data_IF_789052444478
#
_entry.id   IF_789052444478
#
_cell.length_a   1.000
_cell.length_b   1.000
_cell.length_c   1.000
_cell.angle_alpha   90.00
_cell.angle_beta   90.00
_cell.angle_gamma   90.00
#
_symmetry.space_group_name_H-M   'P 1'
#
loop_
_entity.id
_entity.type
_entity.pdbx_description
1 polymer ?
#
# COMPACT_ATOMS: atom_id res chain seq x y z
N UNK A 1 -41.81 -67.16 -13.41
CA UNK A 1 -40.45 -66.81 -13.83
C UNK A 1 -39.64 -65.45 -12.29
N UNK A 2 -38.50 -66.47 -12.36
CA UNK A 2 -37.99 -66.69 -10.79
C UNK A 2 -37.16 -65.03 -10.64
N UNK A 3 -37.60 -64.37 -9.66
CA UNK A 3 -36.21 -63.18 -9.25
C UNK A 3 -34.57 -63.59 -8.45
N UNK A 4 -34.30 -63.16 -9.13
CA UNK A 4 -32.58 -63.92 -8.67
C UNK A 4 -31.89 -63.00 -7.49
N UNK A 5 -32.20 -63.35 -6.08
CA UNK A 5 -31.37 -62.69 -5.04
C UNK A 5 -29.78 -62.73 -5.30
N UNK A 6 -29.27 -61.02 -4.97
CA UNK A 6 -28.08 -60.92 -5.35
C UNK A 6 -27.50 -61.01 -3.54
N UNK A 7 -26.66 -61.37 -3.22
CA UNK A 7 -25.91 -61.50 -1.90
C UNK A 7 -24.94 -60.19 -2.09
N UNK A 8 -25.03 -59.27 -1.04
CA UNK A 8 -24.08 -58.45 -0.36
C UNK A 8 -23.19 -58.72 0.42
N UNK A 9 -22.24 -58.82 -0.52
CA UNK A 9 -20.95 -59.72 1.52
C UNK A 9 -20.65 -58.33 1.90
N UNK A 10 -20.72 -57.55 3.27
CA UNK A 10 -19.99 -56.73 4.10
C UNK A 10 -18.80 -57.67 4.38
N UNK A 11 -17.56 -56.63 4.02
CA UNK A 11 -16.30 -56.62 3.85
C UNK A 11 -16.19 -55.69 5.55
N UNK A 12 -15.80 -55.86 6.72
CA UNK A 12 -15.85 -55.11 7.74
C UNK A 12 -14.18 -54.92 7.60
N UNK A 13 -13.63 -53.54 7.83
CA UNK A 13 -12.64 -53.33 7.52
C UNK A 13 -11.96 -52.71 9.24
N UNK A 14 -11.39 -53.78 9.71
CA UNK A 14 -10.96 -52.55 11.14
C UNK A 14 -9.90 -51.59 10.65
N UNK A 15 -10.03 -50.36 10.51
CA UNK A 15 -8.99 -49.38 10.63
C UNK A 15 -8.68 -48.69 12.22
N UNK A 16 -7.83 -50.05 12.31
CA UNK A 16 -6.96 -49.83 13.62
C UNK A 16 -6.23 -48.11 13.49
N UNK A 17 -6.28 -46.38 14.00
CA UNK A 17 -6.07 -45.60 14.37
C UNK A 17 -4.61 -45.74 14.99
N UNK A 18 -4.11 -45.39 14.28
CA UNK A 18 -2.27 -45.50 14.78
C UNK A 18 -2.59 -43.84 14.58
N UNK A 19 -2.78 -43.45 16.25
CA UNK A 19 -2.16 -41.61 16.41
C UNK A 19 -0.92 -41.41 16.12
N UNK A 20 -0.71 -40.70 14.61
CA UNK A 20 0.69 -40.47 14.48
C UNK A 20 0.88 -38.99 15.34
N UNK A 21 1.33 -38.85 16.27
CA UNK A 21 2.25 -38.08 16.46
C UNK A 21 3.53 -37.01 15.39
N UNK A 22 2.49 -35.96 14.71
CA UNK A 22 3.23 -35.63 14.01
C UNK A 22 4.30 -34.52 15.10
N UNK A 23 5.39 -35.05 14.49
CA UNK A 23 6.58 -35.44 14.81
C UNK A 23 6.98 -34.43 14.41
N UNK A 24 7.10 -32.31 14.65
CA UNK A 24 7.23 -31.44 14.14
C UNK A 24 8.64 -31.57 13.94
N UNK A 25 9.19 -31.37 12.44
CA UNK A 25 10.14 -31.89 11.89
C UNK A 25 11.54 -30.46 12.10
N UNK A 26 12.35 -31.45 12.35
CA UNK A 26 13.68 -30.13 12.96
C UNK A 26 13.24 -29.07 12.14
N UNK A 27 13.61 -27.90 12.72
CA UNK A 27 12.93 -26.44 11.78
C UNK A 27 15.04 -26.56 10.92
N UNK A 28 14.81 -25.87 9.48
CA UNK A 28 15.87 -25.80 8.73
C UNK A 28 17.44 -24.83 9.27
N UNK A 29 17.72 -24.93 9.15
CA UNK A 29 18.94 -24.15 10.21
C UNK A 29 18.80 -23.28 8.87
N UNK A 30 19.06 -21.63 9.49
CA UNK A 30 18.82 -19.95 9.08
C UNK A 30 19.69 -20.31 7.26
N UNK A 31 19.31 -19.82 6.58
CA UNK A 31 20.04 -20.02 5.35
C UNK A 31 20.58 -18.63 5.27
N UNK A 32 20.14 -17.18 5.21
CA UNK A 32 20.74 -15.97 6.08
C UNK A 32 20.72 -15.61 7.01
N UNK A 33 21.91 -14.36 7.51
CA UNK A 33 22.01 -13.82 8.50
C UNK A 33 22.42 -12.76 7.99
N UNK A 34 21.66 -11.17 8.14
CA UNK A 34 22.45 -9.95 8.47
C UNK A 34 22.40 -9.40 9.44
N UNK A 35 23.51 -8.65 9.43
CA UNK A 35 23.82 -8.05 10.59
C UNK A 35 24.41 -6.29 10.28
N UNK A 36 24.05 -5.42 11.54
CA UNK A 36 24.10 -4.25 10.89
C UNK A 36 25.30 -3.45 12.22
N UNK A 37 25.31 -2.25 12.04
CA UNK A 37 25.50 -1.19 13.64
C UNK A 37 23.97 -1.42 14.44
N UNK A 38 23.07 -1.03 13.88
CA UNK A 38 21.82 -0.94 14.46
C UNK A 38 20.39 -1.35 13.79
N UNK A 39 19.50 -1.87 14.88
CA UNK A 39 18.14 -1.74 14.17
C UNK A 39 16.98 -1.13 14.94
N UNK A 40 16.56 -0.03 14.00
CA UNK A 40 15.37 0.77 14.47
C UNK A 40 14.08 -0.05 14.65
N UNK A 41 13.73 -0.62 16.01
CA UNK A 41 12.19 -1.18 16.70
C UNK A 41 11.35 -0.08 16.36
N UNK A 42 10.75 -0.18 15.42
CA UNK A 42 9.60 0.71 14.63
C UNK A 42 8.33 1.16 15.97
N UNK A 43 7.96 -0.31 17.12
CA UNK A 43 7.07 -0.20 17.56
C UNK A 43 7.55 0.59 18.70
N UNK A 44 8.82 0.60 19.40
CA UNK A 44 9.15 1.01 20.28
C UNK A 44 9.97 2.44 20.30
N UNK A 45 10.51 2.63 19.09
CA UNK A 45 11.59 3.80 18.84
C UNK A 45 12.48 3.46 18.71
N UNK A 46 13.37 2.21 19.52
CA UNK A 46 15.00 2.01 20.53
C UNK A 46 15.20 2.17 18.96
N UNK A 47 16.82 2.23 19.34
CA UNK A 47 17.62 1.27 18.17
C UNK A 47 18.17 0.53 19.29
N UNK A 48 18.60 -1.08 18.52
CA UNK A 48 19.01 -2.27 19.17
C UNK A 48 20.09 -2.03 18.27
N UNK A 49 21.40 -2.02 19.30
CA UNK A 49 22.54 -2.48 19.07
C UNK A 49 23.17 -3.59 18.50
N UNK A 50 24.21 -3.38 17.65
CA UNK A 50 24.53 -4.81 17.13
C UNK A 50 23.53 -6.27 16.50
N UNK A 51 22.65 -5.64 15.64
CA UNK A 51 21.38 -6.59 15.61
C UNK A 51 21.80 -7.78 14.90
N UNK A 52 21.47 -8.82 15.12
CA UNK A 52 21.71 -10.03 14.12
C UNK A 52 19.92 -10.32 13.58
N UNK A 53 19.81 -10.66 11.96
CA UNK A 53 18.54 -11.53 11.74
C UNK A 53 18.66 -12.41 10.93
N UNK A 54 18.10 -13.32 11.35
CA UNK A 54 17.70 -14.93 11.00
C UNK A 54 17.18 -15.03 10.26
N UNK A 55 16.94 -15.28 9.06
CA UNK A 55 16.22 -15.57 7.80
C UNK A 55 16.28 -16.84 7.16
N UNK A 56 14.99 -17.91 7.28
CA UNK A 56 14.83 -18.92 6.78
C UNK A 56 13.66 -18.80 5.89
N UNK A 57 14.15 -19.41 4.51
CA UNK A 57 13.63 -18.85 3.37
C UNK A 57 12.90 -17.63 3.17
N UNK A 58 11.16 -17.51 2.89
CA UNK A 58 11.18 -15.67 2.96
C UNK A 58 10.95 -14.82 4.30
N UNK A 59 11.04 -15.86 5.51
CA UNK A 59 10.79 -15.47 6.66
C UNK A 59 11.49 -15.18 7.60
N UNK A 60 11.42 -14.47 8.53
CA UNK A 60 12.48 -14.08 9.70
C UNK A 60 12.27 -15.20 10.94
N UNK A 61 13.01 -15.57 11.07
CA UNK A 61 13.27 -16.74 12.49
C UNK A 61 13.76 -16.36 13.59
N UNK A 62 14.65 -15.42 13.51
CA UNK A 62 15.14 -14.89 14.74
C UNK A 62 15.56 -13.13 14.49
N UNK A 63 15.31 -12.54 15.38
CA UNK A 63 16.09 -11.31 15.56
C UNK A 63 16.30 -10.87 16.79
N UNK A 64 17.65 -10.00 17.32
CA UNK A 64 17.81 -9.74 18.18
C UNK A 64 19.89 -9.17 18.23
N UNK A 65 19.63 -8.27 19.14
CA UNK A 65 21.46 -7.98 19.41
C UNK A 65 22.13 -9.12 19.65
N UNK A 66 22.96 -9.15 18.91
CA UNK A 66 24.64 -10.40 18.88
C UNK A 66 23.93 -11.90 19.12
N UNK A 67 22.66 -11.89 18.57
CA UNK A 67 22.18 -13.60 17.95
C UNK A 67 23.58 -14.35 17.64
N UNK A 68 23.57 -15.66 18.29
CA UNK A 68 24.78 -16.12 17.84
C UNK A 68 24.34 -16.94 16.33
N UNK A 69 25.12 -16.77 15.47
CA UNK A 69 24.69 -16.73 13.96
C UNK A 69 25.46 -18.61 13.80
N UNK A 70 23.95 -19.64 13.24
CA UNK A 70 24.53 -20.90 13.50
C UNK A 70 25.90 -21.15 12.19
N UNK A 71 27.03 -22.00 12.27
CA UNK A 71 27.98 -22.34 11.12
C UNK A 71 26.80 -22.56 10.15
N UNK A 72 27.82 -22.10 9.30
CA UNK A 72 27.54 -22.34 8.04
C UNK A 72 26.42 -21.43 7.24
N UNK A 73 25.68 -20.65 8.14
CA UNK A 73 25.08 -19.58 7.49
C UNK A 73 25.55 -18.75 7.03
N UNK A 74 25.62 -18.01 5.96
CA UNK A 74 25.44 -17.33 5.04
C UNK A 74 25.14 -15.72 5.29
N UNK A 75 26.25 -14.88 5.83
CA UNK A 75 26.33 -13.91 6.33
C UNK A 75 26.23 -12.48 5.21
N UNK A 76 25.67 -11.36 5.44
CA UNK A 76 25.54 -10.43 5.16
C UNK A 76 25.79 -9.09 5.85
N UNK A 77 27.09 -8.76 6.36
CA UNK A 77 27.46 -7.44 7.11
C UNK A 77 27.21 -6.40 6.46
N UNK A 78 25.92 -5.39 6.90
CA UNK A 78 26.04 -4.09 6.37
C UNK A 78 26.60 -2.80 7.37
N UNK A 79 27.35 -3.35 7.79
CA UNK A 79 28.49 -2.51 8.34
C UNK A 79 27.65 -1.63 9.40
N UNK A 80 28.04 0.09 9.37
CA UNK A 80 27.63 0.88 10.08
C UNK A 80 26.46 1.40 9.60
N UNK A 81 25.03 0.76 8.89
CA UNK A 81 23.88 1.05 8.54
C UNK A 81 22.84 0.90 9.63
N UNK A 82 21.82 1.32 9.82
CA UNK A 82 20.73 1.37 10.27
C UNK A 82 19.57 0.12 9.92
N UNK A 83 19.00 -0.93 10.44
CA UNK A 83 18.21 -2.06 9.63
C UNK A 83 16.60 -1.26 10.12
N UNK A 84 15.49 -0.99 9.39
CA UNK A 84 14.23 -1.13 9.21
C UNK A 84 13.73 -1.51 8.79
N UNK A 85 11.75 -2.76 8.85
CA UNK A 85 11.15 -3.10 7.98
C UNK A 85 11.39 -2.30 6.84
N UNK A 86 10.85 -3.05 5.61
CA UNK A 86 10.71 -2.37 4.47
C UNK A 86 9.34 -1.56 4.45
N UNK A 87 9.37 -0.53 3.97
CA UNK A 87 8.36 0.46 3.71
C UNK A 87 7.29 0.40 3.44
N UNK A 88 6.10 0.70 3.30
CA UNK A 88 4.94 0.35 3.15
C UNK A 88 3.86 1.90 2.06
N UNK A 89 3.69 1.66 1.21
CA UNK A 89 3.05 2.61 0.53
C UNK A 89 1.41 2.15 0.31
N UNK A 90 0.44 2.76 1.21
CA UNK A 90 -0.86 2.58 1.18
C UNK A 90 -1.47 3.41 -0.41
N UNK A 91 -1.19 3.99 -1.08
CA UNK A 91 -1.29 4.89 -2.18
C UNK A 91 -0.53 4.61 -3.25
N UNK A 92 -1.16 4.11 -4.32
CA UNK A 92 -0.48 4.09 -5.66
C UNK A 92 -1.23 3.48 -6.79
N UNK A 93 -0.13 3.48 -7.43
CA UNK A 93 -0.61 3.31 -8.85
C UNK A 93 0.17 2.50 -10.17
N UNK A 94 1.15 2.00 -9.78
CA UNK A 94 1.77 0.92 -10.61
C UNK A 94 1.57 0.41 -11.84
N UNK A 95 -0.25 0.10 -12.08
CA UNK A 95 -0.44 -0.45 -12.34
C UNK A 95 -1.09 0.57 -14.11
N UNK A 96 -1.43 1.99 -13.68
CA UNK A 96 -2.05 3.46 -14.38
C UNK A 96 -0.82 4.36 -14.72
N UNK A 97 -1.01 4.49 -16.06
CA UNK A 97 0.09 5.64 -16.39
C UNK A 97 -1.26 6.86 -16.40
N UNK A 98 -0.93 7.88 -15.79
CA UNK A 98 -1.48 9.00 -15.29
C UNK A 98 -2.68 9.85 -16.71
N UNK A 99 -1.69 9.80 -17.83
CA UNK A 99 -1.96 10.63 -18.68
C UNK A 99 -3.03 9.90 -19.76
N UNK A 100 -2.99 8.83 -19.49
CA UNK A 100 -3.59 8.57 -21.27
C UNK A 100 -4.64 7.32 -21.46
N UNK A 101 -5.69 7.32 -20.70
CA UNK A 101 -7.19 6.84 -20.68
C UNK A 101 -7.14 6.43 -22.54
N UNK A 102 -6.62 7.85 -23.21
CA UNK A 102 -6.63 7.63 -24.97
C UNK A 102 -5.76 7.66 -25.19
N UNK A 103 -4.03 7.48 -24.94
CA UNK A 103 -3.00 7.25 -25.62
C UNK A 103 -2.48 6.05 -25.55
N UNK A 104 -2.49 5.25 -24.49
CA UNK A 104 -2.07 4.06 -23.70
C UNK A 104 -3.14 2.86 -23.29
N UNK A 105 -3.83 2.97 -23.15
CA UNK A 105 -5.13 2.33 -22.76
C UNK A 105 -4.54 1.12 -21.74
N UNK A 106 -4.86 0.27 -21.89
CA UNK A 106 -4.38 -1.26 -20.79
C UNK A 106 -3.19 -2.04 -21.12
N UNK A 107 -2.98 -2.22 -22.90
CA UNK A 107 -1.58 -2.96 -23.05
C UNK A 107 -0.68 -1.79 -23.04
N UNK A 108 -0.83 -0.62 -22.62
CA UNK A 108 0.81 -0.06 -22.23
C UNK A 108 0.91 0.11 -20.87
N UNK A 109 -0.23 0.18 -20.13
CA UNK A 109 -0.14 -0.17 -18.68
C UNK A 109 0.56 -1.45 -18.29
N UNK A 110 0.05 -2.74 -19.09
CA UNK A 110 0.29 -3.97 -18.51
C UNK A 110 1.73 -4.10 -18.98
N UNK A 111 1.92 -3.10 -20.10
CA UNK A 111 3.62 -3.33 -20.42
C UNK A 111 4.70 -2.47 -19.90
N UNK A 112 4.13 -1.28 -19.13
CA UNK A 112 4.83 -0.45 -17.80
C UNK A 112 4.78 -0.60 -16.91
N UNK A 113 3.92 -1.82 -16.58
CA UNK A 113 3.73 -1.56 -15.09
C UNK A 113 4.61 -2.78 -14.02
N UNK A 114 5.63 -3.67 -14.77
CA UNK A 114 6.84 -4.27 -14.36
C UNK A 114 7.76 -3.39 -14.33
N UNK A 115 8.30 -2.67 -14.82
CA UNK A 115 9.46 -1.55 -14.66
C UNK A 115 9.14 -0.77 -13.57
N UNK A 116 7.64 -0.39 -13.64
CA UNK A 116 6.95 0.75 -12.21
C UNK A 116 6.86 0.29 -10.84
N UNK A 117 6.54 -1.42 -11.02
CA UNK A 117 6.69 -2.12 -9.91
C UNK A 117 8.04 -2.56 -9.39
N UNK A 118 9.14 -2.47 -10.53
CA UNK A 118 10.50 -2.71 -10.02
C UNK A 118 11.19 -1.27 -9.07
N UNK A 119 10.85 -0.61 -9.89
CA UNK A 119 11.59 0.80 -9.09
C UNK A 119 10.55 1.60 -8.45
N UNK A 120 9.53 0.97 -7.77
CA UNK A 120 8.93 0.93 -6.20
C UNK A 120 9.86 0.04 -5.45
N UNK A 121 10.07 -1.43 -6.01
CA UNK A 121 10.39 -2.00 -4.89
C UNK A 121 12.01 -1.61 -4.56
N UNK A 122 13.09 -1.29 -5.65
CA UNK A 122 14.23 -0.55 -5.75
C UNK A 122 13.89 0.81 -4.54
N UNK A 123 13.30 1.35 -4.59
CA UNK A 123 12.94 2.44 -3.73
C UNK A 123 13.40 2.19 -2.03
N UNK A 124 12.60 1.35 -1.96
CA UNK A 124 12.42 0.22 -0.55
C UNK A 124 11.21 0.46 -0.31
N UNK A 125 10.58 0.25 -1.00
CA UNK A 125 8.85 0.21 -0.97
C UNK A 125 8.34 -1.51 -1.09
N UNK A 126 8.25 -1.86 -0.14
CA UNK A 126 8.47 -3.43 -0.16
C UNK A 126 7.02 -3.98 -0.02
N UNK A 127 5.97 -3.04 0.39
CA UNK A 127 4.90 -3.43 -0.10
C UNK A 127 3.90 -2.90 -0.34
N UNK A 128 2.95 -2.62 -1.13
CA UNK A 128 1.64 -1.56 -1.41
C UNK A 128 0.19 -2.06 -1.63
N UNK A 129 -0.45 -0.62 -1.38
CA UNK A 129 -1.73 -0.85 -2.01
C UNK A 129 -1.97 0.13 -2.96
N UNK A 130 -1.80 -0.95 -4.00
CA UNK A 130 -2.66 -0.41 -6.06
C UNK A 130 -3.98 -0.37 -5.88
N UNK A 131 -4.42 1.25 -6.18
CA UNK A 131 -5.62 1.87 -5.86
C UNK A 131 -6.25 1.83 -6.71
N UNK A 132 -6.30 1.61 -7.88
CA UNK A 132 -7.14 1.75 -8.92
C UNK A 132 -6.11 1.09 -10.58
N UNK A 133 -6.58 -0.12 -11.25
CA UNK A 133 -6.33 -0.15 -12.56
C UNK A 133 -7.50 -0.74 -13.39
N UNK A 134 -6.94 -0.73 -14.46
CA UNK A 134 -7.77 -1.03 -15.60
C UNK A 134 -7.29 -2.34 -16.44
N UNK A 135 -8.92 -2.86 -16.31
CA UNK A 135 -9.21 -4.33 -17.27
C UNK A 135 -8.01 -5.23 -15.97
N UNK A 136 -8.49 -5.18 -14.28
CA UNK A 136 -7.74 -6.30 -13.81
C UNK A 136 -6.18 -6.31 -13.93
N UNK A 137 -5.57 -5.69 -14.65
CA UNK A 137 -4.07 -5.56 -15.23
C UNK A 137 -3.12 -5.73 -13.57
N UNK A 138 -3.55 -5.00 -12.28
CA UNK A 138 -2.98 -5.46 -11.11
C UNK A 138 -3.01 -6.59 -10.70
N UNK A 139 -4.30 -6.96 -10.70
CA UNK A 139 -4.36 -8.68 -9.86
C UNK A 139 -3.67 -9.40 -11.10
N UNK A 140 -3.23 -9.38 -12.55
CA UNK A 140 -2.33 -10.08 -13.13
C UNK A 140 -1.04 -9.39 -12.83
N UNK A 141 -0.45 -8.36 -12.62
CA UNK A 141 0.85 -8.17 -12.02
C UNK A 141 0.78 -8.83 -10.27
N UNK A 142 -0.08 -8.54 -9.47
CA UNK A 142 0.28 -8.88 -8.44
C UNK A 142 0.28 -10.56 -8.36
N UNK A 143 -0.52 -11.61 -8.83
CA UNK A 143 -0.05 -12.93 -9.24
C UNK A 143 1.03 -13.31 -10.22
N UNK A 144 1.52 -12.49 -11.21
CA UNK A 144 2.86 -12.59 -11.54
C UNK A 144 4.06 -12.25 -10.89
N UNK A 145 4.06 -11.10 -9.92
CA UNK A 145 5.30 -11.16 -8.48
C UNK A 145 4.79 -12.54 -7.62
N UNK A 146 4.28 -12.50 -7.16
CA UNK A 146 3.68 -13.44 -6.40
C UNK A 146 3.88 -15.33 -6.46
N UNK A 147 4.18 -15.22 -8.32
CA UNK A 147 5.10 -16.57 -8.89
C UNK A 147 5.88 -16.34 -8.87
N UNK A 148 6.71 -15.26 -8.42
CA UNK A 148 8.38 -14.97 -8.98
C UNK A 148 8.79 -14.83 -10.13
N UNK A 149 7.89 -14.44 -11.51
CA UNK A 149 7.93 -13.82 -12.68
C UNK A 149 8.34 -12.67 -12.82
N UNK A 150 8.00 -11.99 -12.21
CA UNK A 150 7.77 -10.26 -11.92
C UNK A 150 8.68 -9.82 -10.84
N UNK A 151 9.85 -9.00 -10.82
CA UNK A 151 10.07 -8.05 -9.60
C UNK A 151 9.33 -7.58 -9.09
N UNK A 152 8.48 -7.27 -8.01
CA UNK A 152 8.16 -6.28 -7.37
C UNK A 152 7.45 -6.95 -5.86
N UNK A 153 6.72 -5.31 -5.64
CA UNK A 153 6.62 -5.20 -4.09
C UNK A 153 5.76 -6.17 -3.70
N UNK A 154 5.32 -6.44 -2.60
CA UNK A 154 4.27 -7.74 -2.22
C UNK A 154 3.00 -6.34 -2.77
N UNK A 155 1.42 -6.76 -3.33
CA UNK A 155 0.94 -5.61 -3.43
C UNK A 155 -0.70 -6.36 -3.01
N UNK A 156 -1.53 -5.01 -2.48
CA UNK A 156 -3.18 -5.71 -2.68
C UNK A 156 -3.71 -4.43 -3.64
N UNK A 157 -4.25 -4.74 -4.26
CA UNK A 157 -5.25 -4.27 -5.32
C UNK A 157 -6.46 -4.29 -5.42
N UNK A 158 -6.93 -3.07 -5.87
CA UNK A 158 -8.32 -2.43 -5.78
C UNK A 158 -9.34 -2.69 -7.06
N UNK A 159 -8.27 -3.12 -8.04
CA UNK A 159 -8.78 -2.97 -9.81
C UNK A 159 -9.53 -2.01 -9.74
N UNK A 160 -10.56 -2.08 -10.66
CA UNK A 160 -11.47 -0.26 -10.81
C UNK A 160 -12.16 0.53 -9.76
N UNK A 161 -11.41 1.56 -9.38
CA UNK A 161 -12.44 2.56 -8.63
C UNK A 161 -13.73 2.51 -8.96
N UNK A 162 -14.63 2.58 -8.49
CA UNK A 162 -15.87 2.68 -8.17
C UNK A 162 -16.21 3.81 -7.98
N UNK A 163 -16.75 4.64 -9.25
CA UNK A 163 -17.01 5.79 -9.61
C UNK A 163 -18.87 6.37 -10.12
N UNK A 164 -19.28 7.31 -10.12
CA UNK A 164 -20.46 7.76 -10.17
C UNK A 164 -20.28 8.48 -11.45
N UNK A 165 -21.84 8.77 -12.38
CA UNK A 165 -21.91 9.17 -14.13
C UNK A 165 -21.08 10.66 -13.38
N UNK A 166 -20.28 11.18 -14.09
CA UNK A 166 -19.92 12.39 -14.60
C UNK A 166 -18.86 12.22 -13.02
N UNK A 167 -18.40 11.27 -12.60
CA UNK A 167 -17.44 11.30 -11.18
C UNK A 167 -16.00 11.52 -12.26
N UNK A 168 -14.68 11.49 -10.86
CA UNK A 168 -13.40 11.68 -11.07
C UNK A 168 -12.86 10.31 -11.90
N UNK A 169 -13.28 9.31 -12.11
CA UNK A 169 -13.06 8.21 -12.92
C UNK A 169 -13.47 8.04 -14.25
N UNK A 170 -14.79 8.75 -14.56
CA UNK A 170 -15.23 8.41 -16.12
C UNK A 170 -14.33 9.99 -16.91
N UNK A 171 -13.32 9.56 -16.96
CA UNK A 171 -12.78 10.17 -18.36
C UNK A 171 -12.93 10.10 -19.36
N UNK A 172 -14.22 10.72 -20.23
CA UNK A 172 -14.89 10.19 -21.36
C UNK A 172 -14.69 11.42 -22.55
N UNK A 173 -13.42 12.70 -21.62
CA UNK A 173 -13.40 14.31 -22.73
C UNK A 173 -13.32 13.37 -23.77
N UNK A 174 -13.96 14.52 -24.91
CA UNK A 174 -14.24 13.99 -26.16
C UNK A 174 -14.74 12.66 -27.19
N UNK A 175 -15.48 11.53 -25.84
CA UNK A 175 -16.09 11.06 -26.27
C UNK A 175 -17.67 11.31 -26.84
N UNK A 176 -18.08 11.06 -27.59
CA UNK A 176 -19.99 11.09 -27.91
C UNK A 176 -20.25 10.22 -26.89
N UNK A 177 -21.76 10.83 -26.65
CA UNK A 177 -22.89 10.36 -25.21
C UNK A 177 -23.51 9.92 -25.81
N UNK A 178 -23.44 9.14 -27.12
CA UNK A 178 -24.03 8.06 -27.60
C UNK A 178 -22.69 6.53 -26.69
N UNK A 179 -21.60 6.86 -26.68
CA UNK A 179 -20.64 5.71 -26.32
C UNK A 179 -20.71 5.34 -24.98
N UNK A 180 -21.03 4.20 -24.51
CA UNK A 180 -20.66 3.68 -23.12
C UNK A 180 -19.70 3.24 -22.90
N UNK A 181 -19.03 3.16 -21.88
CA UNK A 181 -17.80 2.47 -21.29
C UNK A 181 -17.53 2.54 -19.45
N UNK A 182 -19.08 2.56 -19.32
CA UNK A 182 -19.31 2.44 -18.03
C UNK A 182 -18.35 1.57 -17.00
N UNK A 183 -19.54 0.12 -17.09
CA UNK A 183 -18.64 -1.27 -16.88
C UNK A 183 -16.68 -1.25 -17.37
N UNK A 184 -15.92 -1.03 -18.13
CA UNK A 184 -14.75 -0.49 -17.92
C UNK A 184 -13.92 0.60 -17.13
N UNK A 185 -14.61 1.81 -16.87
CA UNK A 185 -14.16 2.44 -15.32
C UNK A 185 -14.80 2.09 -14.75
N UNK A 186 -15.31 1.33 -14.05
CA UNK A 186 -16.13 0.88 -12.33
C UNK A 186 -17.36 2.23 -12.34
N UNK A 187 -17.98 2.60 -13.18
CA UNK A 187 -18.94 3.70 -13.43
C UNK A 187 -20.57 2.75 -12.59
N UNK A 188 -20.96 3.23 -11.79
CA UNK A 188 -22.25 2.99 -11.03
C UNK A 188 -23.01 3.52 -10.11
N UNK A 189 -24.22 4.16 -10.53
CA UNK A 189 -25.23 4.76 -9.73
C UNK A 189 -26.59 3.80 -9.32
N UNK A 190 -26.59 4.77 -7.91
CA UNK A 190 -27.80 3.80 -6.83
C UNK A 190 -27.28 2.39 -6.49
N UNK A 191 -28.01 2.14 -5.00
CA UNK A 191 -27.70 1.29 -3.73
C UNK A 191 -27.54 0.07 -5.07
N UNK A 192 -28.12 -0.82 -5.65
CA UNK A 192 -27.94 -2.03 -5.81
C UNK A 192 -26.96 -1.88 -7.08
N UNK A 193 -26.59 -0.88 -7.86
CA UNK A 193 -25.31 -1.30 -8.76
C UNK A 193 -24.28 -1.28 -8.06
N UNK A 194 -24.08 -0.03 -7.06
CA UNK A 194 -22.58 0.07 -6.80
C UNK A 194 -22.46 -1.88 -5.93
N UNK A 195 -23.19 -2.34 -5.34
CA UNK A 195 -23.16 -3.20 -4.66
C UNK A 195 -23.31 -4.29 -5.70
N UNK A 196 -23.69 -4.67 -6.76
CA UNK A 196 -23.53 -5.21 -7.93
C UNK A 196 -21.88 -5.13 -8.24
N UNK A 197 -21.35 -3.92 -8.33
CA UNK A 197 -19.72 -3.62 -8.61
C UNK A 197 -18.89 -3.86 -7.66
N UNK A 198 -19.05 -3.97 -6.53
CA UNK A 198 -18.20 -4.65 -5.17
C UNK A 198 -18.10 -6.15 -5.13
N UNK A 199 -19.26 -6.70 -5.70
CA UNK A 199 -18.93 -8.06 -5.66
C UNK A 199 -18.19 -8.49 -7.51
N UNK A 200 -18.38 -7.76 -8.46
CA UNK A 200 -17.88 -7.83 -9.22
C UNK A 200 -16.16 -7.39 -9.04
N UNK A 201 -15.86 -6.74 -8.29
CA UNK A 201 -14.54 -6.42 -8.47
C UNK A 201 -14.17 -7.68 -7.25
N UNK A 202 -14.65 -7.94 -6.10
CA UNK A 202 -14.52 -9.03 -5.39
C UNK A 202 -14.00 -10.41 -6.30
N UNK A 203 -14.91 -10.28 -6.94
CA UNK A 203 -14.80 -11.46 -8.35
C UNK A 203 -13.83 -11.54 -8.79
N UNK A 204 -13.23 -10.59 -9.34
CA UNK A 204 -12.20 -10.67 -10.32
C UNK A 204 -10.84 -10.51 -9.49
N UNK A 205 -11.37 -9.96 -8.25
CA UNK A 205 -9.52 -10.81 -7.55
C UNK A 205 -9.29 -9.37 -6.56
N UNK A 206 -9.89 -8.12 -6.41
CA UNK A 206 -9.71 -7.46 -5.60
C UNK A 206 -9.36 -7.62 -4.03
N UNK A 207 -8.31 -7.19 -3.40
CA UNK A 207 -8.27 -7.16 -1.85
C UNK A 207 -8.57 -5.95 -1.47
N UNK A 208 -9.42 -5.27 -1.84
CA UNK A 208 -9.21 -3.69 -1.04
C UNK A 208 -10.96 -3.12 -2.12
N UNK A 209 -11.66 -2.22 -1.69
CA UNK A 209 -12.07 -1.26 -2.26
C UNK A 209 -11.50 0.00 -2.67
N UNK A 210 -11.72 0.53 -3.61
CA UNK A 210 -11.59 1.81 -3.92
C UNK A 210 -12.93 2.46 -4.29
N UNK A 211 -13.14 4.04 -3.73
CA UNK A 211 -14.45 4.39 -4.29
C UNK A 211 -14.17 5.84 -4.44
N UNK A 212 -14.63 6.60 -5.50
CA UNK A 212 -14.19 8.02 -5.37
C UNK A 212 -15.57 8.89 -4.74
N UNK A 213 -15.01 9.46 -3.62
CA UNK A 213 -16.07 10.13 -2.95
C UNK A 213 -16.23 11.49 -3.46
N UNK A 214 -15.19 12.12 -3.94
CA UNK A 214 -14.93 13.32 -4.82
C UNK A 214 -14.74 13.45 -6.39
N UNK A 215 -14.75 14.56 -6.62
CA UNK A 215 -13.94 14.80 -7.78
C UNK A 215 -12.69 14.74 -7.64
N UNK A 216 -11.86 14.62 -8.69
CA UNK A 216 -10.37 15.14 -8.84
C UNK A 216 -9.84 16.53 -8.48
N UNK A 217 -8.52 17.05 -8.45
CA UNK A 217 -8.13 18.19 -8.25
C UNK A 217 -8.02 18.99 -9.66
N UNK A 218 -8.21 18.10 -10.55
CA UNK A 218 -8.14 18.77 -11.54
C UNK A 218 -9.61 19.46 -12.44
N UNK A 219 -10.13 18.60 -12.18
CA UNK A 219 -11.32 18.75 -12.41
C UNK A 219 -12.11 19.32 -11.19
N UNK A 220 -13.49 20.27 -12.43
CA UNK A 220 -14.65 21.33 -11.97
C UNK A 220 -14.07 22.64 -10.96
N UNK A 221 -14.93 23.37 -10.58
CA UNK A 221 -14.44 24.39 -9.83
C UNK A 221 -15.22 24.57 -8.51
N UNK A 222 -15.89 23.40 -7.87
CA UNK A 222 -17.18 23.51 -6.71
C UNK A 222 -16.31 22.53 -5.96
N UNK A 223 -15.24 22.23 -5.45
CA UNK A 223 -14.69 20.92 -4.95
C UNK A 223 -14.95 20.53 -3.54
N UNK A 224 -15.28 22.34 -2.94
CA UNK A 224 -15.62 21.97 -1.18
C UNK A 224 -16.78 21.39 -1.00
N UNK A 225 -17.93 21.32 -1.43
CA UNK A 225 -18.91 20.84 -1.33
C UNK A 225 -19.37 19.98 -1.92
N UNK A 226 -18.75 18.76 -2.83
CA UNK A 226 -19.25 18.44 -4.12
C UNK A 226 -19.09 16.37 -3.01
N UNK A 227 -20.31 15.67 -3.03
CA UNK A 227 -20.24 14.27 -2.96
C UNK A 227 -20.73 13.53 -4.38
N UNK A 228 -19.61 13.04 -4.79
CA UNK A 228 -20.00 11.51 -6.24
C UNK A 228 -21.47 11.11 -5.52
N UNK A 229 -21.50 10.44 -4.65
CA UNK A 229 -22.28 9.37 -3.87
C UNK A 229 -22.87 10.18 -2.71
N UNK A 230 -23.94 9.74 -2.84
CA UNK A 230 -24.90 9.81 -1.42
C UNK A 230 -24.17 9.09 -0.44
N UNK A 231 -24.63 9.37 0.83
CA UNK A 231 -24.00 8.37 2.23
C UNK A 231 -24.72 6.92 1.90
N UNK A 232 -26.23 7.00 1.03
CA UNK A 232 -26.48 5.83 1.35
C UNK A 232 -25.95 4.70 0.30
N UNK A 233 -25.66 5.16 -1.09
CA UNK A 233 -24.16 4.48 -1.94
C UNK A 233 -23.48 4.59 -1.47
N UNK A 234 -22.21 5.16 -0.41
CA UNK A 234 -21.52 4.93 0.15
C UNK A 234 -21.27 3.85 1.30
N UNK A 235 -22.42 3.45 2.01
CA UNK A 235 -22.63 2.95 3.01
C UNK A 235 -22.78 1.52 2.55
N UNK A 236 -23.65 1.35 1.27
CA UNK A 236 -23.82 -0.11 0.65
C UNK A 236 -23.06 -0.32 0.15
N UNK A 237 -21.58 0.70 -0.35
CA UNK A 237 -20.16 -0.56 -0.89
C UNK A 237 -19.98 -0.47 0.41
N UNK A 238 -19.44 -0.02 1.63
CA UNK A 238 -19.19 -0.15 2.58
C UNK A 238 -19.55 -1.69 3.36
N UNK A 239 -20.67 -1.94 3.09
CA UNK A 239 -21.35 -2.91 3.90
C UNK A 239 -21.11 -4.22 2.88
N UNK A 240 -21.42 -3.76 2.09
CA UNK A 240 -20.71 -5.10 1.10
C UNK A 240 -19.57 -5.46 1.08
N UNK A 241 -18.81 -4.44 0.96
CA UNK A 241 -17.16 -5.10 1.10
C UNK A 241 -16.41 -5.31 2.44
N UNK A 242 -17.08 -5.21 4.01
CA UNK A 242 -16.71 -5.06 4.50
C UNK A 242 -17.44 -6.68 4.92
N UNK A 243 -19.02 -6.85 4.69
CA UNK A 243 -19.41 -8.80 4.76
C UNK A 243 -18.00 -9.57 3.80
N UNK A 244 -17.20 -9.26 2.91
CA UNK A 244 -16.19 -10.41 2.26
C UNK A 244 -14.62 -10.10 2.83
N UNK A 245 -14.86 -9.24 3.98
CA UNK A 245 -13.89 -8.72 4.58
C UNK A 245 -12.80 -7.78 4.19
N UNK A 246 -13.03 -7.04 2.97
CA UNK A 246 -12.57 -6.40 1.97
C UNK A 246 -12.69 -5.09 2.89
N UNK A 247 -11.53 -3.93 3.07
CA UNK A 247 -11.67 -2.91 3.64
C UNK A 247 -12.17 -1.96 2.06
N UNK A 248 -12.19 -0.36 2.64
CA UNK A 248 -12.56 0.33 1.74
C UNK A 248 -11.88 1.49 1.98
N UNK A 249 -10.87 2.01 0.60
CA UNK A 249 -10.11 3.72 0.72
C UNK A 249 -11.07 4.41 -0.33
N UNK A 250 -10.97 5.84 0.33
CA UNK A 250 -11.98 6.77 -0.54
C UNK A 250 -11.17 7.68 -0.66
N UNK A 251 -11.32 8.20 -2.17
CA UNK A 251 -10.56 9.36 -2.66
C UNK A 251 -11.69 10.45 -2.41
N UNK A 252 -11.08 11.68 -1.16
CA UNK A 252 -11.89 12.76 -1.23
C UNK A 252 -11.02 14.54 -0.81
N UNK A 253 -10.93 14.85 -2.00
CA UNK A 253 -10.32 16.21 -1.31
C UNK A 253 -11.31 17.13 -0.88
N UNK A 254 -12.77 17.17 -1.15
CA UNK A 254 -13.52 17.97 -0.99
C UNK A 254 -13.49 17.83 0.71
N UNK A 255 -14.17 18.34 1.74
CA UNK A 255 -14.92 18.79 2.99
C UNK A 255 -15.83 17.85 3.19
N UNK A 256 -16.80 18.44 2.57
CA UNK A 256 -17.98 17.17 2.82
C UNK A 256 -18.27 15.98 2.12
N UNK A 257 -17.42 15.66 0.86
CA UNK A 257 -17.10 14.16 0.43
C UNK A 257 -16.39 13.30 1.90
N UNK A 258 -15.15 13.97 2.37
CA UNK A 258 -14.35 13.70 3.03
C UNK A 258 -15.75 12.65 4.38
N UNK A 259 -16.28 14.22 5.02
CA UNK A 259 -17.70 13.29 6.19
C UNK A 259 -18.27 12.54 5.67
N UNK A 260 -19.09 12.61 4.36
CA UNK A 260 -19.45 11.49 4.23
C UNK A 260 -19.09 10.45 3.93
N UNK A 261 -17.95 10.39 3.26
CA UNK A 261 -17.25 9.16 2.99
C UNK A 261 -16.66 8.62 4.48
N UNK A 262 -16.26 9.18 5.82
CA UNK A 262 -16.16 8.66 6.87
C UNK A 262 -17.05 8.07 8.05
N UNK A 263 -18.70 8.96 7.34
CA UNK A 263 -19.92 8.61 8.00
C UNK A 263 -20.58 7.46 7.72
N UNK A 264 -20.24 6.80 6.32
CA UNK A 264 -20.22 5.80 5.30
C UNK A 264 -19.72 4.79 6.22
N UNK A 265 -18.35 4.88 6.87
CA UNK A 265 -17.80 3.83 7.32
C UNK A 265 -16.71 3.12 6.55
N UNK A 266 -15.68 4.30 6.23
CA UNK A 266 -14.66 3.33 4.85
C UNK A 266 -13.41 3.33 5.97
N UNK A 267 -12.44 2.60 5.60
CA UNK A 267 -11.58 2.45 6.23
C UNK A 267 -9.96 3.46 6.00
N UNK A 268 -10.06 4.29 5.10
CA UNK A 268 -9.51 5.15 4.78
C UNK A 268 -9.82 6.53 3.94
N UNK A 269 -9.58 7.43 4.50
CA UNK A 269 -9.08 8.54 3.11
C UNK A 269 -7.74 8.69 3.20
N UNK A 270 -7.83 9.54 1.28
CA UNK A 270 -7.11 9.12 0.78
C UNK A 270 -6.90 10.60 0.67
N UNK A 271 -5.68 11.36 0.49
CA UNK A 271 -5.47 12.58 0.07
C UNK A 271 -5.67 13.87 1.38
N UNK A 272 -7.60 13.50 1.59
CA UNK A 272 -7.87 14.48 2.52
C UNK A 272 -7.91 15.99 2.81
N UNK A 273 -7.53 16.37 1.37
CA UNK A 273 -6.73 17.92 1.03
C UNK A 273 -7.43 18.94 1.77
N UNK A 274 -9.20 19.10 1.83
CA UNK A 274 -9.37 20.01 2.31
C UNK A 274 -9.84 19.87 3.75
N UNK A 275 -9.27 19.33 5.05
CA UNK A 275 -10.02 18.62 5.98
C UNK A 275 -10.39 20.07 6.93
N UNK A 276 -11.52 19.78 7.46
CA UNK A 276 -11.91 20.36 8.60
C UNK A 276 -11.63 19.91 9.82
N UNK A 277 -12.03 20.76 10.87
CA UNK A 277 -12.02 20.56 12.21
C UNK A 277 -13.14 19.33 12.60
N UNK A 278 -14.35 19.64 11.91
CA UNK A 278 -15.53 18.10 12.12
C UNK A 278 -14.87 17.01 11.36
N UNK A 279 -14.28 17.14 9.93
CA UNK A 279 -13.93 15.95 9.03
C UNK A 279 -12.43 15.16 10.36
N UNK A 280 -11.59 15.93 10.91
CA UNK A 280 -10.43 15.65 12.36
C UNK A 280 -11.32 14.72 13.25
N UNK A 281 -12.29 15.63 13.68
CA UNK A 281 -12.95 14.67 14.76
C UNK A 281 -13.54 13.61 14.70
N UNK A 282 -14.25 13.45 13.20
CA UNK A 282 -14.94 12.57 12.65
C UNK A 282 -14.23 10.77 12.21
N UNK A 283 -12.56 11.89 11.95
CA UNK A 283 -11.50 10.58 11.54
C UNK A 283 -11.14 9.74 13.02
N UNK A 284 -10.61 10.32 14.18
CA UNK A 284 -11.01 9.92 15.26
C UNK A 284 -11.98 9.27 16.01
N UNK A 285 -13.10 9.37 15.97
CA UNK A 285 -14.28 9.04 17.02
C UNK A 285 -14.59 7.58 15.85
N UNK A 286 -14.25 7.48 14.65
CA UNK A 286 -14.67 6.11 13.39
C UNK A 286 -12.94 5.37 13.47
N UNK A 287 -12.06 6.19 13.78
CA UNK A 287 -10.73 5.13 13.54
C UNK A 287 -10.47 5.32 12.00
N UNK A 288 -11.26 5.68 11.27
CA UNK A 288 -10.43 5.76 9.92
C UNK A 288 -9.08 5.89 9.80
N UNK A 289 -8.59 5.78 9.20
CA UNK A 289 -7.08 6.80 8.90
C UNK A 289 -7.17 7.52 7.45
N UNK A 290 -6.16 8.38 7.84
CA UNK A 290 -5.63 9.32 6.80
C UNK A 290 -4.88 8.88 5.90
N UNK A 291 -4.42 8.71 4.71
CA UNK A 291 -3.73 8.33 3.94
C UNK A 291 -3.17 9.97 2.68
N UNK A 292 -2.19 10.93 3.45
CA UNK A 292 -2.22 12.23 2.90
C UNK A 292 -1.76 12.68 1.39
N UNK A 293 -0.66 11.74 0.92
CA UNK A 293 -0.13 12.03 -0.49
C UNK A 293 0.46 13.06 -0.39
N UNK A 294 0.67 13.75 0.29
CA UNK A 294 0.92 15.24 0.41
C UNK A 294 2.66 16.15 -0.22
N UNK A 295 3.12 14.81 -0.74
CA UNK A 295 4.83 15.16 -1.65
C UNK A 295 4.27 15.51 -2.69
N UNK A 296 3.18 14.96 -3.65
CA UNK A 296 2.51 15.24 -4.73
C UNK A 296 2.41 16.40 -5.08
N UNK A 297 1.79 17.20 -4.15
CA UNK A 297 1.79 18.40 -4.34
C UNK A 297 2.84 19.69 -4.55
N UNK A 298 3.97 19.06 -3.36
CA UNK A 298 4.95 19.86 -3.61
C UNK A 298 5.94 19.32 -4.82
N UNK A 299 5.56 17.98 -5.05
CA UNK A 299 6.69 17.63 -6.76
C UNK A 299 5.95 18.67 -7.79
N UNK A 300 4.41 18.65 -7.48
CA UNK A 300 3.94 19.62 -8.99
C UNK A 300 4.24 21.09 -8.68
N UNK A 301 4.65 21.70 -7.95
CA UNK A 301 5.24 22.79 -7.61
C UNK A 301 6.59 22.84 -8.19
N UNK A 302 7.31 21.99 -7.82
CA UNK A 302 8.55 21.86 -8.30
C UNK A 302 8.79 21.29 -9.49
N UNK A 303 8.05 20.95 -10.30
CA UNK A 303 7.81 20.54 -11.60
C UNK A 303 6.27 20.60 -12.16
N UNK A 304 6.31 22.14 -12.73
CA UNK A 304 4.93 22.25 -13.29
C UNK A 304 4.79 21.50 -14.92
N UNK A 305 3.52 21.23 -15.29
CA UNK A 305 3.71 20.73 -16.78
C UNK A 305 3.44 22.45 -17.43
N UNK A 306 4.16 22.18 -18.80
CA UNK A 306 4.12 23.47 -19.18
C UNK A 306 3.26 24.07 -19.81
N UNK A 307 1.99 23.27 -19.76
CA UNK A 307 0.55 23.56 -20.48
C UNK A 307 -0.60 24.29 -19.42
N UNK A 308 -0.04 24.43 -17.96
CA UNK A 308 -0.67 24.31 -16.89
C UNK A 308 -1.08 25.80 -16.98
N UNK A 309 -2.39 25.89 -16.81
CA UNK A 309 -3.04 27.32 -16.82
C UNK A 309 -3.13 28.27 -15.63
N UNK A 310 -3.21 29.70 -15.48
CA UNK A 310 -2.83 30.51 -14.47
C UNK A 310 -4.17 29.57 -13.34
N UNK A 311 -5.63 29.80 -14.14
CA UNK A 311 -6.51 29.00 -12.98
C UNK A 311 -6.25 28.03 -12.59
N UNK A 312 -5.74 26.84 -13.33
CA UNK A 312 -5.39 25.72 -12.91
C UNK A 312 -4.05 25.78 -11.49
N UNK A 313 -3.22 26.68 -12.01
CA UNK A 313 -2.17 26.81 -10.69
C UNK A 313 -2.50 27.25 -9.22
N UNK A 314 -3.60 28.45 -9.60
CA UNK A 314 -3.95 28.95 -8.12
C UNK A 314 -4.68 27.36 -7.57
N UNK A 315 -5.53 27.04 -8.45
CA UNK A 315 -6.39 25.80 -7.92
C UNK A 315 -5.13 24.95 -6.71
N UNK A 316 -4.09 24.20 -7.60
CA UNK A 316 -2.91 23.73 -7.49
C UNK A 316 -2.47 24.00 -6.07
N UNK A 317 -2.68 25.77 -5.64
CA UNK A 317 -1.35 26.09 -4.65
C UNK A 317 -2.46 26.11 -3.51
N UNK A 318 -3.62 26.51 -4.05
CA UNK A 318 -4.99 25.89 -3.02
C UNK A 318 -5.14 24.47 -2.23
N UNK A 319 -4.84 23.68 -3.17
CA UNK A 319 -5.03 22.53 -2.41
C UNK A 319 -3.64 21.75 -1.59
N UNK A 320 -2.66 22.31 -2.09
CA UNK A 320 -0.98 21.96 -1.29
C UNK A 320 -1.74 23.27 -0.10
N UNK A 321 -1.71 24.18 -0.12
CA UNK A 321 -2.20 24.91 1.44
C UNK A 321 -3.13 24.30 2.32
N UNK A 322 -4.18 23.63 1.57
CA UNK A 322 -5.36 22.68 2.10
C UNK A 322 -4.71 21.25 2.47
N UNK A 323 -4.03 20.96 1.81
CA UNK A 323 -3.28 19.57 2.35
C UNK A 323 -2.35 19.95 3.75
N UNK A 324 -1.35 20.57 3.67
CA UNK A 324 -0.43 20.83 4.84
C UNK A 324 -1.42 21.13 5.96
N UNK A 325 -2.25 22.03 5.56
CA UNK A 325 -3.27 22.20 7.03
C UNK A 325 -3.98 21.86 7.57
N UNK A 326 -4.69 20.58 6.19
CA UNK A 326 -5.28 19.45 6.91
C UNK A 326 -4.53 18.12 7.99
N UNK A 327 -3.57 18.42 7.04
CA UNK A 327 -2.75 17.11 7.60
C UNK A 327 -1.76 17.30 8.91
N UNK A 328 -1.67 18.48 9.55
CA UNK A 328 -0.99 19.21 10.94
C UNK A 328 -1.97 18.86 11.49
N UNK A 329 -3.59 19.66 11.26
CA UNK A 329 -4.28 19.27 11.96
C UNK A 329 -4.83 17.94 12.71
N UNK A 330 -4.31 16.53 11.54
CA UNK A 330 -5.03 15.27 12.16
C UNK A 330 -3.57 15.07 12.86
N UNK A 331 -2.59 15.55 12.47
CA UNK A 331 -1.58 14.85 13.52
C UNK A 331 -1.16 15.55 14.48
N UNK A 332 -1.52 16.83 14.85
CA UNK A 332 -2.25 17.58 16.12
C UNK A 332 -3.25 16.99 17.19
N UNK A 333 -4.06 16.63 16.29
CA UNK A 333 -4.80 15.79 17.16
C UNK A 333 -5.17 14.23 17.33
N UNK A 334 -3.73 13.51 16.95
CA UNK A 334 -3.46 11.77 16.94
C UNK A 334 -4.61 11.44 16.02
N UNK A 335 -4.91 11.97 14.83
CA UNK A 335 -5.46 11.31 13.87
C UNK A 335 -5.04 9.32 13.47
N UNK A 336 -5.29 8.46 13.12
CA UNK A 336 -4.68 7.40 12.56
C UNK A 336 -4.12 8.00 11.48
N UNK A 337 -2.66 7.48 11.05
CA UNK A 337 -1.91 8.09 9.55
C UNK A 337 -1.40 6.91 8.89
N UNK A 338 -1.86 6.60 7.92
CA UNK A 338 -0.76 5.71 7.03
C UNK A 338 0.00 6.10 5.89
N UNK A 339 1.10 6.03 5.57
CA UNK A 339 2.15 6.39 4.25
C UNK A 339 1.10 6.17 2.97
N UNK A 340 1.17 7.16 2.03
CA UNK A 340 0.80 6.78 0.51
C UNK A 340 1.19 8.40 -0.16
N UNK A 341 1.73 7.46 -1.46
CA UNK A 341 2.71 8.35 -2.38
C UNK A 341 1.89 9.33 -3.78
N UNK A 342 0.86 8.35 -3.99
CA UNK A 342 0.48 8.45 -4.90
C UNK A 342 0.54 8.37 -6.62
N UNK A 343 2.08 7.51 -6.74
CA UNK A 343 2.77 7.16 -6.90
C UNK A 343 2.47 6.60 -8.84
N UNK A 344 2.23 7.80 -9.67
CA UNK A 344 1.61 7.57 -10.86
C UNK A 344 1.53 9.63 -10.89
N UNK A 345 1.41 10.36 -9.84
CA UNK A 345 1.58 11.47 -9.94
C UNK A 345 2.93 11.97 -9.71
N UNK A 346 3.41 11.34 -8.93
CA UNK A 346 5.34 11.43 -9.07
C UNK A 346 6.05 10.23 -9.29
N UNK A 347 6.78 10.56 -9.84
CA UNK A 347 7.75 9.20 -10.84
C UNK A 347 7.95 7.87 -9.53
N UNK A 348 7.54 6.80 -10.01
CA UNK A 348 8.07 5.74 -9.58
C UNK A 348 8.78 5.93 -9.05
N UNK A 349 9.29 5.24 -7.84
CA UNK A 349 10.68 5.15 -7.11
C UNK A 349 11.11 6.25 -6.05
N UNK A 350 10.28 7.49 -6.21
CA UNK A 350 9.78 8.46 -5.14
C UNK A 350 9.33 8.69 -4.37
N UNK A 351 8.34 7.69 -4.16
CA UNK A 351 7.40 6.95 -3.20
C UNK A 351 7.95 7.53 -1.51
N UNK A 352 9.45 6.97 -1.19
CA UNK A 352 9.56 7.13 0.31
C UNK A 352 10.10 8.37 0.22
N UNK A 353 9.82 9.73 -0.51
CA UNK A 353 9.91 11.17 0.01
C UNK A 353 8.66 11.55 0.86
N UNK A 354 7.17 10.82 0.81
CA UNK A 354 6.19 10.97 1.73
C UNK A 354 6.73 10.82 2.91
N UNK A 355 7.62 9.93 3.28
CA UNK A 355 7.99 9.77 4.79
C UNK A 355 8.67 10.88 5.13
N UNK A 356 9.66 11.28 4.10
CA UNK A 356 10.49 13.04 4.58
C UNK A 356 9.36 14.04 4.72
N UNK A 357 8.27 14.04 3.81
CA UNK A 357 6.92 15.22 3.99
C UNK A 357 6.90 15.02 5.03
N UNK A 358 5.66 13.95 5.62
CA UNK A 358 5.01 13.83 6.72
C UNK A 358 5.78 14.20 7.89
N UNK A 359 7.34 13.94 8.01
CA UNK A 359 8.12 14.45 9.08
C UNK A 359 8.60 15.84 8.85
N UNK A 360 8.65 16.55 7.78
CA UNK A 360 8.95 17.64 7.77
C UNK A 360 7.74 18.80 7.91
N UNK A 361 6.43 18.28 7.66
CA UNK A 361 5.14 18.53 7.96
C UNK A 361 4.45 18.44 9.10
N UNK A 362 4.54 18.17 10.05
CA UNK A 362 4.16 17.91 11.35
C UNK A 362 4.06 16.89 12.47
N UNK A 363 4.61 15.63 12.43
CA UNK A 363 5.16 14.26 12.40
C UNK A 363 6.75 14.34 13.16
N UNK A 364 7.03 13.64 14.61
CA UNK A 364 8.07 13.39 14.22
C UNK A 364 9.08 12.32 12.92
N UNK A 365 10.25 11.87 13.18
CA UNK A 365 10.60 11.39 12.35
C UNK A 365 10.00 9.82 12.53
N UNK A 366 9.91 9.17 13.98
CA UNK A 366 9.67 7.95 14.40
C UNK A 366 7.85 7.36 13.78
N UNK A 367 7.31 8.54 14.30
CA UNK A 367 5.90 8.57 13.62
C UNK A 367 5.77 8.33 12.21
N UNK A 368 6.18 9.40 11.44
CA UNK A 368 6.43 8.91 10.04
C UNK A 368 6.69 7.67 9.78
N UNK A 369 7.80 7.40 10.28
CA UNK A 369 8.70 5.69 9.90
C UNK A 369 7.54 4.41 10.13
N UNK A 370 6.75 5.00 11.48
CA UNK A 370 5.69 4.26 12.25
C UNK A 370 4.55 4.49 10.85
N UNK A 371 4.25 5.25 10.31
CA UNK A 371 3.01 6.03 9.06
C UNK A 371 3.21 4.87 7.98
N UNK A 372 4.46 4.53 7.85
CA UNK A 372 5.22 3.71 6.13
C UNK A 372 5.45 2.52 6.96
N UNK A 373 5.38 1.57 7.79
CA UNK A 373 5.35 0.62 8.80
C UNK A 373 4.29 -0.15 9.33
N UNK A 374 4.34 -0.05 10.82
CA UNK A 374 3.45 -0.81 11.35
C UNK A 374 2.12 -0.50 11.48
N UNK A 375 1.79 0.95 11.90
CA UNK A 375 0.16 1.64 10.56
C UNK A 375 -0.10 1.47 9.75
N UNK A 376 0.93 1.49 8.49
CA UNK A 376 0.25 0.76 7.26
C UNK A 376 -0.32 -0.58 7.01
N UNK A 377 0.78 -0.89 8.09
CA UNK A 377 0.38 -2.92 8.03
C UNK A 377 -0.78 -3.03 8.85
N UNK A 378 -1.13 -2.24 9.63
CA UNK A 378 -2.24 -1.96 10.62
C UNK A 378 -3.68 -1.74 9.58
N UNK A 379 -3.63 -0.49 8.54
CA UNK A 379 -4.61 -0.41 7.59
C UNK A 379 -4.93 -1.64 6.89
N UNK A 380 -3.61 -2.21 6.09
CA UNK A 380 -3.59 -3.25 5.05
C UNK A 380 -4.13 -4.60 5.83
N UNK A 381 -4.23 -4.60 7.06
CA UNK A 381 -4.36 -6.10 7.87
C UNK A 381 -3.44 -6.89 7.94
N UNK A 382 -2.77 -6.40 7.28
CA UNK A 382 -1.44 -7.69 6.92
C UNK A 382 -0.06 -7.52 8.35
N UNK A 383 -0.67 -6.22 9.02
CA UNK A 383 0.38 -6.45 10.80
C UNK A 383 1.34 -8.11 10.97
N UNK A 384 0.45 -9.44 10.96
CA UNK A 384 1.41 -10.39 11.05
C UNK A 384 1.94 -10.81 10.63
N UNK A 385 1.84 -9.84 8.60
CA UNK A 385 3.14 -9.95 8.06
C UNK A 385 4.05 -9.73 7.67
N UNK A 386 4.19 -8.48 7.92
CA UNK A 386 5.00 -6.85 7.62
C UNK A 386 4.96 -6.16 8.32
N UNK A 387 5.36 -4.78 8.40
CA UNK A 387 5.89 -3.90 9.14
C UNK A 387 6.44 -3.48 10.64
N UNK A 388 7.08 -4.94 10.83
CA UNK A 388 8.32 -4.68 11.89
C UNK A 388 8.99 -5.95 11.49
N UNK A 389 10.27 -6.18 12.01
CA UNK A 389 11.36 -7.24 12.02
C UNK A 389 10.95 -8.21 13.25
N UNK A 390 10.21 -8.96 13.38
CA UNK A 390 9.69 -9.95 14.08
C UNK A 390 9.59 -11.17 13.90
N UNK A 391 9.99 -11.83 14.37
CA UNK A 391 9.99 -14.11 13.61
C UNK A 391 8.78 -13.98 13.41
N UNK A 392 8.41 -14.99 11.94
CA UNK A 392 7.49 -14.79 11.28
C UNK A 392 6.77 -14.40 10.45
N UNK A 393 7.08 -13.22 10.51
CA UNK A 393 6.95 -12.09 9.32
C UNK A 393 7.84 -12.00 8.07
N UNK A 394 7.69 -11.70 6.93
CA UNK A 394 8.26 -11.34 5.83
C UNK A 394 9.82 -11.23 5.93
N UNK A 395 10.62 -11.53 5.56
CA UNK A 395 12.21 -10.74 5.60
C UNK A 395 11.99 -9.44 4.46
N UNK A 396 11.52 -8.62 4.98
CA UNK A 396 10.99 -7.35 4.18
C UNK A 396 12.39 -6.69 4.80
N UNK A 397 13.21 -6.29 4.47
CA UNK A 397 14.33 -4.86 5.11
C UNK A 397 14.70 -4.08 4.24
N UNK A 398 14.74 -2.69 4.78
CA UNK A 398 15.62 -2.23 4.10
C UNK A 398 16.82 -1.42 4.63
N UNK A 399 17.71 -0.77 4.44
CA UNK A 399 18.74 -0.16 5.74
C UNK A 399 19.48 1.05 4.97
N UNK A 400 19.76 2.11 6.22
CA UNK A 400 20.61 3.38 5.40
C UNK A 400 21.89 3.38 5.99
N UNK A 401 22.31 4.02 5.93
CA UNK A 401 23.80 5.00 6.25
C UNK A 401 23.38 6.02 7.81
N UNK A 402 23.40 5.38 9.04
CA UNK A 402 22.96 6.84 9.95
C UNK A 402 22.03 5.89 10.73
N UNK A 403 21.33 7.15 11.27
CA UNK A 403 20.05 7.04 11.96
C UNK A 403 18.96 8.00 11.46
N UNK A 404 17.74 7.01 11.03
CA UNK A 404 16.87 7.86 10.66
C UNK A 404 15.73 8.54 11.49
N UNK A 405 16.08 8.69 12.65
CA UNK A 405 14.91 9.34 13.62
C UNK A 405 15.82 10.83 13.75
N UNK A 406 17.29 10.85 13.72
CA UNK A 406 17.83 12.30 13.54
C UNK A 406 17.45 12.98 12.35
N UNK A 407 18.13 11.98 11.19
CA UNK A 407 18.15 12.16 9.75
C UNK A 407 16.78 11.48 9.26
N UNK A 408 15.77 11.97 8.75
CA UNK A 408 14.80 11.24 8.02
C UNK A 408 15.07 11.26 6.73
N UNK A 409 15.41 12.30 6.36
CA UNK A 409 16.08 12.47 4.79
C UNK A 409 17.02 11.33 4.12
N UNK A 410 17.31 10.33 4.94
CA UNK A 410 18.23 9.14 4.46
C UNK A 410 16.86 7.87 4.28
N UNK A 411 15.81 8.28 4.35
CA UNK A 411 15.05 7.47 4.24
C UNK A 411 14.38 7.62 2.27
N UNK A 412 14.99 8.78 1.82
CA UNK A 412 14.58 9.20 0.16
C UNK A 412 15.20 8.31 -0.81
N UNK A 413 16.61 8.05 0.22
CA UNK A 413 17.81 7.10 -0.93
C UNK A 413 18.16 5.92 -0.38
N UNK A 414 17.68 5.08 -0.13
CA UNK A 414 17.41 3.73 0.32
C UNK A 414 18.86 2.91 -0.28
N UNK A 415 19.86 2.16 0.38
CA UNK A 415 20.77 2.07 -0.18
C UNK A 415 20.85 0.59 -0.58
N UNK A 416 20.13 -0.02 0.54
CA UNK A 416 19.86 -1.63 0.85
C UNK A 416 18.42 -2.13 0.76
N UNK A 417 18.02 -2.92 0.21
CA UNK A 417 16.70 -3.18 0.00
C UNK A 417 16.51 -4.63 0.02
N UNK A 418 15.69 -5.52 1.27
CA UNK A 418 15.59 -6.85 0.35
C UNK A 418 13.97 -7.18 1.03
N UNK A 419 13.59 -8.37 -0.20
CA UNK A 419 12.21 -8.79 -0.05
C UNK A 419 12.13 -10.28 0.53
N UNK A 420 11.21 -10.70 0.92
CA UNK A 420 11.39 -12.07 1.19
C UNK A 420 12.62 -13.00 1.14
N UNK A 421 14.14 -12.14 2.31
CA UNK A 421 15.18 -12.64 1.67
C UNK A 421 16.14 -12.56 1.23
N UNK A 422 15.33 -12.12 -0.24
CA UNK A 422 16.04 -11.99 -1.55
C UNK A 422 16.99 -10.63 -1.18
N UNK A 423 17.99 -10.78 -1.83
CA UNK A 423 18.38 -8.86 -1.50
C UNK A 423 18.04 -8.40 -2.96
N UNK A 424 17.53 -7.21 -3.25
CA UNK A 424 16.97 -6.58 -4.47
C UNK A 424 18.13 -5.43 -4.91
N UNK A 425 18.52 -4.96 -4.14
CA UNK A 425 19.82 -3.67 -4.28
C UNK A 425 20.75 -3.66 -2.52
N UNK A 426 22.01 -3.51 -3.18
CA UNK A 426 22.87 -3.26 -2.16
C UNK A 426 24.14 -2.42 -2.57
N UNK A 427 23.94 -1.48 -2.14
CA UNK A 427 25.15 -0.16 -2.43
C UNK A 427 25.77 0.36 -0.97
N UNK A 428 25.76 -0.75 -0.45
CA UNK A 428 26.00 -0.34 0.92
C UNK A 428 27.75 -1.83 1.02
N UNK A 429 27.24 -2.89 0.85
CA UNK A 429 28.45 -3.72 1.31
C UNK A 429 29.30 -3.96 -0.47
N UNK A 430 28.81 -3.03 -1.43
CA UNK A 430 29.65 -3.07 -2.72
C UNK A 430 30.46 -2.39 -2.78
N UNK A 431 30.66 -1.48 -1.84
CA UNK A 431 31.58 -0.44 -1.75
C UNK A 431 32.95 -0.74 -0.98
N UNK A 432 34.25 -1.34 -1.36
CA UNK A 432 35.21 -1.63 -0.29
C UNK A 432 35.38 -0.57 0.37
N UNK A 433 35.76 -1.18 2.08
CA UNK A 433 36.02 -0.40 3.25
C UNK A 433 37.05 0.54 2.75
N UNK A 434 36.22 2.08 3.10
CA UNK A 434 37.65 2.72 2.49
C UNK A 434 38.72 2.48 4.32
N UNK A 435 39.55 2.54 3.65
CA UNK A 435 40.59 1.86 4.39
C UNK A 435 41.29 3.23 5.47
N UNK A 436 40.61 3.11 6.58
CA UNK A 436 40.84 4.51 7.53
C UNK A 436 42.68 4.15 7.55
N UNK A 437 43.18 5.16 6.99
CA UNK A 437 44.58 5.86 7.35
C UNK A 437 44.94 6.36 8.65
#
# INVERSE_FOLDING_TARGET
>A
MRPRLLSVLAVAALLGAAAATAQKAPSAAPTLALRAAALLDVESGRLVPDPVVLIEGERIRAVGSRLPIPPGTRTIDLGDATLLPGLIDCHTHVTTTYRFLLYGGPMNDAVTAPGNARKTLESGITTIRDLWAKDYIDVALRDAINRGEVEGPRMLVATLAIGSTGGHNEDVLGLSPTVSINDFLGIADGVDAVRKLVRTEIKYGADVIKIMATEGAEEGDNLDNETQFTLAEMQAIVEEAHRYGKKVAAHAHGTDGIKVAIRAGVDSIEHGTLLDDEGVRLLKEHGTYLVPTGYMWDYGEEHPPADRTPLARERDLRFQRGSRAGFAKAVAAGVKIAMGSDSSAIPHGENPREVVWMATHGMTPLAAIQAATVHAADLLGWSERVGSLAPGKYADLVAVRGNPLTDVKLLAAIPFVMKGGAVVKDEISAQPCAVRQ
#
